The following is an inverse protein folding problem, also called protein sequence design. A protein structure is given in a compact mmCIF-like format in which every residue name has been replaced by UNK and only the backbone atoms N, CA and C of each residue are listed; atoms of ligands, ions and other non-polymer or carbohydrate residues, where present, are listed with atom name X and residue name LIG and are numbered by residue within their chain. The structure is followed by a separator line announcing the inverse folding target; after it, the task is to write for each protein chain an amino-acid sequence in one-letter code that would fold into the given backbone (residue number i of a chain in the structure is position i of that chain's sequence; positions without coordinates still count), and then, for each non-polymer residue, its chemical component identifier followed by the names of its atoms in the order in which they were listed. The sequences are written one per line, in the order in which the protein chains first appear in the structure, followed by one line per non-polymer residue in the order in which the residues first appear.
data_IF_823794219708
#
_entry.id   IF_823794219708
#
_cell.length_a   1.000
_cell.length_b   1.000
_cell.length_c   1.000
_cell.angle_alpha   90.00
_cell.angle_beta   90.00
_cell.angle_gamma   90.00
#
_symmetry.space_group_name_H-M   'P 1'
#
loop_
_entity.id
_entity.type
_entity.pdbx_description
1 polymer ?
#
# COMPACT_ATOMS: atom_id res chain seq x y z
N UNK A 1 18.63 -27.14 -46.97
CA UNK A 1 18.04 -27.15 -45.99
C UNK A 1 18.23 -26.92 -44.37
N UNK A 2 19.97 -26.85 -44.60
CA UNK A 2 20.54 -26.29 -42.99
C UNK A 2 19.73 -24.75 -42.69
N UNK A 3 19.23 -24.31 -43.39
CA UNK A 3 18.72 -22.67 -43.07
C UNK A 3 17.02 -22.87 -42.36
N UNK A 4 16.79 -23.71 -42.89
CA UNK A 4 14.82 -24.27 -42.53
C UNK A 4 14.91 -24.58 -40.82
N UNK A 5 16.15 -25.40 -40.78
CA UNK A 5 16.58 -25.81 -39.13
C UNK A 5 17.04 -24.97 -38.20
N UNK A 6 17.69 -24.06 -38.64
CA UNK A 6 18.13 -22.88 -37.64
C UNK A 6 16.78 -21.67 -37.54
N UNK A 7 16.12 -21.43 -38.49
CA UNK A 7 15.00 -20.69 -38.21
C UNK A 7 14.16 -21.01 -37.47
N UNK A 8 13.76 -22.58 -37.70
CA UNK A 8 13.55 -23.59 -36.51
C UNK A 8 13.35 -22.96 -35.06
N UNK A 9 14.99 -23.45 -34.90
CA UNK A 9 15.68 -23.19 -33.12
C UNK A 9 15.77 -21.46 -32.79
N UNK A 10 15.59 -20.73 -34.06
CA UNK A 10 15.17 -19.51 -33.55
C UNK A 10 14.18 -19.12 -33.04
N UNK A 11 13.46 -19.18 -33.88
CA UNK A 11 11.74 -19.29 -33.44
C UNK A 11 11.13 -19.71 -32.29
N UNK A 12 12.01 -21.18 -31.73
CA UNK A 12 11.61 -21.91 -30.44
C UNK A 12 12.40 -20.75 -29.25
N UNK A 13 13.16 -20.83 -29.51
CA UNK A 13 14.28 -19.83 -28.09
C UNK A 13 13.43 -18.33 -28.40
N UNK A 14 13.16 -17.86 -29.01
CA UNK A 14 12.68 -16.10 -29.00
C UNK A 14 11.02 -17.16 -27.80
N UNK A 15 10.12 -17.61 -28.65
CA UNK A 15 9.00 -18.05 -27.99
C UNK A 15 8.85 -18.50 -26.69
N UNK A 16 10.13 -19.30 -25.75
CA UNK A 16 10.25 -20.26 -24.96
C UNK A 16 10.75 -18.68 -23.83
N UNK A 17 11.68 -17.66 -24.58
CA UNK A 17 12.17 -16.83 -23.84
C UNK A 17 11.12 -15.74 -23.66
N UNK A 18 10.37 -15.49 -24.65
CA UNK A 18 9.38 -14.64 -23.44
C UNK A 18 8.35 -15.14 -23.12
N UNK A 19 7.67 -16.83 -22.82
CA UNK A 19 7.26 -16.83 -21.94
C UNK A 19 7.37 -17.22 -20.81
N UNK A 20 8.91 -17.18 -20.56
CA UNK A 20 9.90 -17.06 -19.23
C UNK A 20 9.48 -15.77 -18.79
N UNK A 21 9.81 -14.90 -19.24
CA UNK A 21 9.94 -13.31 -19.21
C UNK A 21 8.56 -13.14 -18.60
N UNK A 22 8.06 -13.41 -19.17
CA UNK A 22 6.22 -13.36 -18.99
C UNK A 22 5.87 -13.79 -17.09
N UNK A 23 6.06 -14.95 -16.74
CA UNK A 23 5.79 -15.69 -15.33
C UNK A 23 6.55 -15.32 -15.13
N UNK A 24 7.49 -14.84 -14.95
CA UNK A 24 9.00 -13.92 -13.94
C UNK A 24 7.98 -12.80 -13.60
N UNK A 25 7.91 -11.58 -14.57
CA UNK A 25 6.69 -10.65 -14.39
C UNK A 25 5.71 -10.67 -13.62
N UNK A 26 4.87 -11.87 -14.05
CA UNK A 26 3.34 -12.64 -13.04
C UNK A 26 3.80 -12.37 -11.56
N UNK A 27 4.97 -13.65 -11.46
CA UNK A 27 4.90 -14.14 -10.65
C UNK A 27 6.07 -12.99 -9.43
N UNK A 28 6.42 -11.71 -9.78
CA UNK A 28 7.11 -11.29 -8.75
C UNK A 28 5.99 -10.19 -8.39
N UNK A 29 4.77 -10.32 -8.82
CA UNK A 29 3.46 -9.03 -8.07
C UNK A 29 2.56 -10.18 -7.04
N UNK A 30 2.87 -11.28 -6.94
CA UNK A 30 1.65 -11.98 -5.99
C UNK A 30 2.51 -11.62 -4.55
N UNK A 31 3.68 -11.41 -4.41
CA UNK A 31 4.07 -11.50 -3.09
C UNK A 31 3.95 -10.08 -2.29
N UNK A 32 3.58 -8.80 -3.07
CA UNK A 32 3.57 -7.94 -2.01
C UNK A 32 1.57 -7.90 -2.00
N UNK A 33 1.10 -8.91 -2.00
CA UNK A 33 0.01 -9.13 -1.78
C UNK A 33 -0.39 -9.23 0.28
N UNK A 34 -0.31 -7.84 0.58
CA UNK A 34 -0.90 -6.83 1.34
C UNK A 34 -1.70 -8.41 2.23
N UNK A 35 -1.46 -8.27 3.56
CA UNK A 35 -2.44 -8.77 4.39
C UNK A 35 -3.80 -8.73 4.53
N UNK A 36 -4.79 -9.10 4.58
CA UNK A 36 -6.19 -8.77 4.10
C UNK A 36 -6.31 -8.03 5.33
N UNK A 37 -7.29 -7.11 4.41
CA UNK A 37 -7.45 -5.81 5.42
C UNK A 37 -8.46 -6.72 6.36
N UNK A 38 -8.61 -5.76 7.90
CA UNK A 38 -9.17 -6.06 9.12
C UNK A 38 -10.83 -5.29 8.88
N UNK A 39 -11.48 -6.09 7.63
CA UNK A 39 -12.93 -5.39 7.64
C UNK A 39 -13.86 -4.96 9.02
N UNK A 40 -13.87 -6.10 9.69
CA UNK A 40 -14.50 -5.80 10.90
C UNK A 40 -14.27 -4.61 12.12
N UNK A 41 -13.02 -4.58 11.99
CA UNK A 41 -12.28 -3.56 12.73
C UNK A 41 -12.76 -2.41 11.65
N UNK A 42 -12.65 -1.69 10.56
CA UNK A 42 -12.47 -0.52 9.94
C UNK A 42 -14.16 -0.31 9.85
N UNK A 43 -14.81 -1.24 9.96
CA UNK A 43 -16.20 -1.02 10.00
C UNK A 43 -16.88 -0.48 11.47
N UNK A 44 -16.00 -0.89 12.31
CA UNK A 44 -16.37 -0.46 14.44
C UNK A 44 -15.67 1.05 14.20
N UNK A 45 -14.32 1.49 13.64
CA UNK A 45 -13.26 2.29 13.28
C UNK A 45 -14.33 3.59 12.92
N UNK A 46 -15.50 3.03 11.32
CA UNK A 46 -15.66 4.09 10.47
C UNK A 46 -17.04 4.26 11.31
N UNK A 47 -17.93 3.54 12.24
CA UNK A 47 -19.21 3.80 13.03
C UNK A 47 -18.43 4.65 13.81
N UNK A 48 -17.69 4.67 14.61
CA UNK A 48 -16.93 5.33 16.04
C UNK A 48 -16.76 6.74 15.32
N UNK A 49 -16.00 6.75 14.20
CA UNK A 49 -15.80 8.46 13.54
C UNK A 49 -16.74 9.03 12.86
N UNK A 50 -18.53 8.17 12.68
CA UNK A 50 -19.22 8.71 12.27
C UNK A 50 -20.41 9.42 13.44
N UNK A 51 -19.85 8.74 14.66
CA UNK A 51 -20.42 9.30 15.59
C UNK A 51 -20.24 9.89 16.37
N UNK A 52 -18.65 10.43 16.63
CA UNK A 52 -17.73 11.19 16.66
C UNK A 52 -18.00 12.60 16.24
N UNK A 53 -18.21 12.34 14.70
CA UNK A 53 -19.23 13.92 13.76
C UNK A 53 -20.54 14.40 14.12
N UNK A 54 -21.43 13.10 14.31
CA UNK A 54 -22.69 13.11 14.62
C UNK A 54 -22.83 14.26 16.37
N UNK A 55 -22.27 13.55 16.88
CA UNK A 55 -22.45 13.73 18.31
C UNK A 55 -21.41 14.42 19.43
N UNK A 56 -20.57 14.83 18.76
CA UNK A 56 -19.54 15.82 19.48
C UNK A 56 -19.86 17.17 19.58
N UNK A 57 -19.92 17.83 20.41
CA UNK A 57 -20.60 19.15 20.42
C UNK A 57 -20.30 20.47 19.98
N UNK A 58 -18.59 20.24 19.03
CA UNK A 58 -18.08 21.22 18.50
C UNK A 58 -17.36 20.34 16.60
N UNK A 59 -18.14 21.02 15.59
CA UNK A 59 -17.50 21.24 14.69
C UNK A 59 -16.12 20.32 14.39
N UNK A 60 -16.20 19.09 14.08
CA UNK A 60 -14.32 18.38 13.98
C UNK A 60 -14.60 18.07 12.21
N UNK A 61 -13.28 19.02 11.68
CA UNK A 61 -12.02 18.37 10.35
C UNK A 61 -12.37 16.98 10.59
N UNK A 62 -12.58 16.25 9.27
CA UNK A 62 -12.14 14.83 8.85
C UNK A 62 -10.81 15.09 8.88
N UNK A 63 -9.62 15.84 8.46
CA UNK A 63 -8.48 15.33 8.66
C UNK A 63 -8.24 16.23 10.25
N UNK A 64 -8.75 16.59 10.83
CA UNK A 64 -7.92 16.21 12.59
C UNK A 64 -7.96 15.13 12.80
N UNK A 65 -9.66 14.67 12.74
CA UNK A 65 -10.44 13.49 13.57
C UNK A 65 -8.94 12.21 13.03
N UNK A 66 -8.73 12.24 11.42
CA UNK A 66 -7.68 11.33 11.13
C UNK A 66 -6.11 11.19 11.56
N UNK A 67 -5.82 12.63 11.82
CA UNK A 67 -4.63 13.02 12.47
C UNK A 67 -4.49 12.32 13.75
N UNK A 68 -5.27 12.56 13.91
CA UNK A 68 -5.96 12.13 16.10
C UNK A 68 -5.30 11.13 16.76
N UNK A 69 -6.55 10.01 15.32
CA UNK A 69 -6.30 8.58 15.25
C UNK A 69 -5.06 7.93 14.86
N UNK A 70 -4.70 8.40 14.05
CA UNK A 70 -2.89 7.96 13.53
C UNK A 70 -2.18 7.69 14.86
N UNK A 71 -2.01 9.79 15.31
CA UNK A 71 -0.98 9.97 16.32
C UNK A 71 -1.19 9.14 17.67
N UNK A 72 -2.45 8.85 17.98
CA UNK A 72 -3.26 7.78 19.12
C UNK A 72 -2.97 6.14 18.86
N UNK A 73 -2.74 5.77 17.60
CA UNK A 73 -2.31 4.45 17.54
C UNK A 73 -0.83 4.38 17.40
N UNK A 74 -0.37 5.20 17.29
CA UNK A 74 1.63 5.48 17.12
C UNK A 74 1.97 5.79 18.49
N UNK A 75 1.26 6.57 19.26
CA UNK A 75 1.80 6.48 20.87
C UNK A 75 1.28 4.93 21.53
N UNK A 76 0.46 4.57 21.27
CA UNK A 76 0.23 2.98 21.65
C UNK A 76 0.83 1.93 21.79
N UNK A 77 1.65 1.98 20.51
CA UNK A 77 2.45 1.42 20.00
C UNK A 77 3.86 1.49 20.38
N UNK A 78 4.51 2.78 20.57
CA UNK A 78 5.71 3.00 21.06
C UNK A 78 5.60 4.47 21.34
N UNK A 79 5.90 5.35 22.44
CA UNK A 79 5.68 6.26 22.67
C UNK A 79 6.58 7.61 22.25
N UNK A 80 7.78 6.98 21.54
CA UNK A 80 8.78 7.48 20.38
C UNK A 80 8.29 7.67 18.99
N UNK A 81 7.03 7.20 18.67
CA UNK A 81 6.51 7.36 17.40
C UNK A 81 5.97 8.40 17.61
N UNK A 82 5.96 8.85 15.95
CA UNK A 82 5.31 10.51 16.14
C UNK A 82 4.78 10.26 14.48
N UNK A 83 3.33 10.55 14.30
CA UNK A 83 3.21 10.89 12.88
C UNK A 83 3.35 12.02 12.11
N UNK A 84 4.05 12.25 10.85
CA UNK A 84 4.34 13.51 10.63
C UNK A 84 3.68 13.54 9.23
N UNK A 85 3.17 14.98 9.29
CA UNK A 85 2.43 15.71 8.07
C UNK A 85 3.43 15.78 6.74
N UNK A 86 2.89 16.20 5.95
CA UNK A 86 3.65 16.67 4.73
C UNK A 86 4.75 17.99 4.85
N UNK A 87 4.07 18.78 5.97
CA UNK A 87 4.43 20.16 6.38
C UNK A 87 5.45 19.86 7.60
N UNK A 88 5.33 18.74 8.41
CA UNK A 88 5.87 18.50 9.97
C UNK A 88 7.68 17.68 9.06
N UNK A 89 7.23 16.72 7.92
CA UNK A 89 8.24 16.31 7.43
C UNK A 89 9.29 17.17 6.51
N UNK A 90 8.98 17.87 6.02
CA UNK A 90 9.34 18.89 5.54
C UNK A 90 10.30 19.40 6.50
N UNK A 91 9.72 20.43 7.71
CA UNK A 91 10.70 21.02 8.34
C UNK A 91 12.01 20.06 8.75
N UNK A 92 11.74 18.78 9.14
CA UNK A 92 12.49 18.15 9.18
C UNK A 92 14.15 17.84 8.51
N UNK A 93 13.24 17.72 7.51
CA UNK A 93 14.80 17.43 5.82
C UNK A 93 14.96 19.15 6.14
N UNK A 94 14.88 20.09 6.52
CA UNK A 94 15.71 21.31 6.20
C UNK A 94 16.47 21.71 7.63
N UNK A 95 16.18 21.32 8.86
CA UNK A 95 16.85 20.94 9.83
C UNK A 95 18.61 20.33 10.07
#
# INVERSE_FOLDING_TARGET
MRLLEKAGLIGLGLVAGFSVSLHFAASANKDNLATPLPIEELRTFSEVFGRIKSDYVEPVTDKKLITEAITGMLNGLDPHSAYLDAEAFKELQVG
#
